data_IF_124427686770
#
_entry.id   IF_124427686770
#
_cell.length_a   1.000
_cell.length_b   1.000
_cell.length_c   1.000
_cell.angle_alpha   90.00
_cell.angle_beta   90.00
_cell.angle_gamma   90.00
#
_symmetry.space_group_name_H-M   'P 1'
#
loop_
_entity.id
_entity.type
_entity.pdbx_description
1 polymer ?
#
# COMPACT_ATOMS: atom_id res chain seq x y z
N UNK A 1 10.51 10.75 -21.71
CA UNK A 1 9.66 9.16 -22.21
C UNK A 1 9.86 8.40 -23.13
N UNK A 2 9.56 7.35 -23.67
CA UNK A 2 9.96 6.83 -24.56
C UNK A 2 8.54 6.09 -24.98
N UNK A 3 7.45 7.42 -25.61
CA UNK A 3 6.31 7.18 -25.79
C UNK A 3 5.48 7.46 -26.70
N UNK A 4 4.42 6.81 -27.18
CA UNK A 4 3.77 7.49 -28.63
C UNK A 4 2.54 7.10 -28.21
N UNK A 5 1.22 7.70 -28.68
CA UNK A 5 0.33 7.29 -29.11
C UNK A 5 -1.49 7.60 -28.90
N UNK A 6 -1.17 9.27 -28.09
CA UNK A 6 -2.29 9.94 -28.30
C UNK A 6 -3.20 10.66 -29.70
N UNK A 7 -2.25 10.65 -30.25
CA UNK A 7 -2.69 11.12 -31.77
C UNK A 7 -3.03 10.11 -32.57
N UNK A 8 -3.20 8.74 -32.41
CA UNK A 8 -3.48 7.37 -32.73
C UNK A 8 -3.87 6.28 -31.49
N UNK A 9 -5.45 5.54 -32.80
CA UNK A 9 -6.17 4.75 -31.67
C UNK A 9 -5.11 3.63 -30.78
N UNK A 10 -4.69 3.49 -29.85
CA UNK A 10 -3.85 2.37 -28.97
C UNK A 10 -4.21 1.16 -29.10
N UNK A 11 -5.80 0.75 -29.58
CA UNK A 11 -6.04 -0.66 -30.16
C UNK A 11 -5.90 -0.44 -31.79
N UNK A 12 -6.40 -0.02 -31.95
CA UNK A 12 -6.82 -0.30 -33.43
C UNK A 12 -5.08 -0.23 -34.49
N UNK A 13 -4.37 0.90 -33.72
CA UNK A 13 -3.38 1.28 -35.01
C UNK A 13 -2.09 0.98 -33.79
N UNK A 14 -1.95 -0.51 -33.30
CA UNK A 14 -1.26 -0.88 -32.38
C UNK A 14 0.42 -1.34 -33.03
N UNK A 15 0.13 -1.56 -34.06
CA UNK A 15 1.21 -2.64 -35.16
C UNK A 15 2.11 -1.05 -35.66
N UNK A 16 1.02 -0.14 -36.01
CA UNK A 16 1.84 0.97 -36.65
C UNK A 16 2.64 1.55 -35.72
N UNK A 17 2.33 1.76 -34.37
CA UNK A 17 2.32 2.57 -32.90
C UNK A 17 3.80 1.62 -32.71
N UNK A 18 3.71 0.02 -32.77
CA UNK A 18 4.73 -0.49 -31.97
C UNK A 18 6.40 -0.15 -33.63
N UNK A 19 6.08 -0.47 -34.63
CA UNK A 19 7.14 -0.06 -35.66
C UNK A 19 7.46 1.40 -35.33
N UNK A 20 6.98 2.57 -34.73
CA UNK A 20 7.31 3.91 -34.80
C UNK A 20 8.18 3.82 -33.27
N UNK A 21 7.61 3.47 -32.05
CA UNK A 21 8.44 3.11 -30.80
C UNK A 21 9.65 2.32 -30.90
N UNK A 22 9.81 1.65 -31.92
CA UNK A 22 11.09 0.46 -31.84
C UNK A 22 11.77 1.57 -33.16
N UNK A 23 11.42 2.15 -33.69
CA UNK A 23 12.72 3.53 -34.54
C UNK A 23 13.06 4.31 -33.39
N UNK A 24 12.25 4.55 -32.70
CA UNK A 24 12.20 5.46 -31.70
C UNK A 24 13.09 4.93 -30.58
N UNK A 25 13.08 3.94 -30.38
CA UNK A 25 14.02 3.06 -28.81
C UNK A 25 15.38 2.69 -29.50
N UNK A 26 15.41 2.33 -30.43
CA UNK A 26 16.85 1.93 -31.16
C UNK A 26 17.46 3.20 -31.47
N UNK A 27 17.27 4.33 -32.26
CA UNK A 27 17.48 5.70 -31.89
C UNK A 27 17.92 6.16 -30.74
N UNK A 28 17.39 6.06 -29.45
CA UNK A 28 18.15 6.65 -28.22
C UNK A 28 19.28 5.74 -28.15
N UNK A 29 18.95 4.04 -28.53
CA UNK A 29 20.14 3.41 -27.86
C UNK A 29 21.03 3.74 -29.23
N UNK A 30 21.13 4.34 -30.27
CA UNK A 30 21.90 4.84 -31.04
C UNK A 30 22.80 5.96 -30.41
N UNK A 31 22.00 6.78 -29.92
CA UNK A 31 22.45 8.23 -29.23
C UNK A 31 22.86 7.99 -28.16
N UNK A 32 22.65 6.98 -27.27
CA UNK A 32 23.48 6.71 -25.94
C UNK A 32 24.94 5.48 -26.27
N UNK A 33 24.64 5.12 -27.28
CA UNK A 33 26.16 4.10 -27.85
C UNK A 33 26.98 5.00 -28.36
N UNK A 34 26.55 5.92 -29.38
CA UNK A 34 27.88 6.34 -30.63
C UNK A 34 27.83 7.97 -30.39
N UNK A 35 26.44 8.57 -29.71
CA UNK A 35 26.85 10.16 -29.64
C UNK A 35 26.47 11.06 -28.60
N UNK A 36 25.83 10.55 -27.36
CA UNK A 36 25.69 10.93 -25.94
C UNK A 36 27.38 11.42 -25.47
N UNK A 37 27.17 12.53 -24.72
CA UNK A 37 28.42 13.31 -24.26
C UNK A 37 29.52 12.14 -23.45
N UNK A 38 28.32 10.76 -22.93
CA UNK A 38 28.72 9.99 -21.97
C UNK A 38 28.98 8.47 -22.29
N UNK A 39 28.69 8.79 -23.47
CA UNK A 39 28.98 7.41 -24.73
C UNK A 39 30.35 6.08 -24.20
N UNK A 40 31.36 7.27 -23.68
CA UNK A 40 32.76 6.70 -22.90
C UNK A 40 32.22 5.11 -21.76
N UNK A 41 31.37 5.65 -20.92
CA UNK A 41 30.72 5.30 -19.91
C UNK A 41 29.92 3.64 -20.51
N UNK A 42 29.10 3.94 -21.52
CA UNK A 42 28.18 2.80 -22.28
C UNK A 42 29.35 1.93 -23.01
N UNK A 43 30.86 2.54 -23.38
CA UNK A 43 31.33 1.76 -24.20
C UNK A 43 30.79 0.45 -24.14
N UNK A 44 30.65 -0.71 -23.13
CA UNK A 44 30.99 -2.00 -23.17
C UNK A 44 29.14 -2.55 -22.91
N UNK A 45 28.51 -1.61 -22.84
CA UNK A 45 27.01 -2.32 -22.64
C UNK A 45 26.39 -2.81 -23.46
N UNK A 46 25.65 -4.10 -23.94
CA UNK A 46 25.16 -4.80 -24.82
C UNK A 46 23.36 -4.05 -24.30
N UNK A 47 22.61 -3.94 -25.87
CA UNK A 47 21.27 -3.71 -25.61
C UNK A 47 20.95 -5.77 -25.35
N UNK A 48 20.36 -6.09 -24.53
CA UNK A 48 20.59 -7.13 -24.03
C UNK A 48 18.98 -7.49 -24.12
N UNK A 49 17.61 -7.01 -24.22
CA UNK A 49 16.11 -7.26 -24.20
C UNK A 49 15.98 -5.68 -24.70
N UNK A 50 14.79 -6.45 -25.88
CA UNK A 50 13.72 -5.11 -26.74
C UNK A 50 12.26 -5.74 -26.20
N UNK A 51 11.74 -5.11 -25.67
CA UNK A 51 9.91 -5.86 -25.81
C UNK A 51 9.57 -5.13 -27.05
N UNK A 52 8.91 -6.50 -28.24
CA UNK A 52 8.20 -6.04 -29.40
C UNK A 52 7.14 -5.44 -29.11
N UNK A 53 6.26 -5.62 -27.94
CA UNK A 53 4.72 -5.60 -28.14
C UNK A 53 4.57 -3.92 -26.96
N UNK A 54 4.14 -2.69 -27.95
CA UNK A 54 3.78 -1.86 -26.92
C UNK A 54 3.13 -1.79 -25.57
N UNK A 55 3.69 -1.80 -24.36
CA UNK A 55 3.21 -1.55 -23.12
C UNK A 55 2.14 -0.27 -23.10
N UNK A 56 0.70 -0.86 -22.81
CA UNK A 56 -0.24 0.36 -23.29
C UNK A 56 -0.41 0.81 -21.80
N UNK A 57 -0.56 1.93 -21.47
CA UNK A 57 -0.62 2.57 -20.30
C UNK A 57 -2.83 2.96 -19.71
N UNK A 58 -3.30 2.84 -21.18
CA UNK A 58 -4.53 3.31 -21.14
C UNK A 58 -5.61 2.30 -22.58
N UNK A 59 -6.80 1.95 -22.14
CA UNK A 59 -6.95 1.29 -23.11
C UNK A 59 -8.93 1.59 -21.96
N UNK A 60 -9.75 0.57 -22.70
CA UNK A 60 -11.31 0.54 -22.40
C UNK A 60 -11.17 0.37 -20.93
N UNK A 61 -11.86 1.01 -20.33
CA UNK A 61 -11.96 1.51 -18.65
C UNK A 61 -13.94 1.36 -18.63
N UNK A 62 -14.18 0.05 -17.67
CA UNK A 62 -15.39 -0.22 -16.69
C UNK A 62 -16.00 1.57 -16.40
N UNK A 63 -17.36 1.42 -16.80
CA UNK A 63 -18.38 2.39 -15.93
C UNK A 63 -18.57 1.84 -14.60
N UNK A 64 -18.26 2.14 -13.20
CA UNK A 64 -18.87 2.25 -12.03
C UNK A 64 -19.53 2.71 -11.66
N UNK A 65 -20.51 2.31 -10.46
CA UNK A 65 -21.72 3.33 -9.56
C UNK A 65 -20.59 4.66 -9.99
N UNK A 66 -19.28 4.89 -9.62
CA UNK A 66 -19.15 6.49 -9.65
C UNK A 66 -17.76 5.97 -10.54
N UNK A 67 -17.35 7.31 -10.84
CA UNK A 67 -16.54 7.63 -12.05
C UNK A 67 -15.59 8.52 -11.53
N UNK A 68 -14.54 7.98 -11.04
CA UNK A 68 -13.56 9.01 -9.81
C UNK A 68 -12.76 10.06 -11.30
N UNK A 69 -12.96 11.13 -10.75
CA UNK A 69 -12.93 12.42 -11.52
C UNK A 69 -11.45 12.78 -11.21
N UNK A 70 -11.10 14.17 -11.95
CA UNK A 70 -9.92 15.20 -11.25
C UNK A 70 -10.15 15.85 -10.04
N UNK A 71 -11.96 16.22 -10.17
CA UNK A 71 -11.87 16.88 -9.00
C UNK A 71 -12.24 16.30 -8.03
N UNK A 72 -12.61 15.10 -8.54
CA UNK A 72 -12.91 13.90 -6.94
C UNK A 72 -11.02 14.17 -6.09
N UNK A 73 -10.42 13.95 -7.12
CA UNK A 73 -8.28 13.66 -6.69
C UNK A 73 -8.31 14.92 -5.96
N UNK A 74 -8.63 16.21 -6.79
CA UNK A 74 -8.52 17.41 -6.57
C UNK A 74 -8.54 18.07 -4.71
N UNK A 75 -9.96 17.11 -4.63
CA UNK A 75 -10.25 17.59 -3.26
C UNK A 75 -10.44 16.60 -2.47
N UNK A 76 -9.22 15.85 -2.56
CA UNK A 76 -8.71 14.92 -1.29
C UNK A 76 -9.31 13.22 -1.27
N UNK A 77 -10.79 13.52 -2.50
CA UNK A 77 -11.69 12.59 -2.32
C UNK A 77 -11.91 11.70 -1.29
N UNK A 78 -12.63 12.24 -0.25
CA UNK A 78 -13.02 12.13 1.17
C UNK A 78 -14.34 11.60 1.14
N UNK A 79 -14.63 9.86 0.32
CA UNK A 79 -15.48 9.51 0.42
C UNK A 79 -16.00 9.26 1.88
N UNK A 80 -17.58 8.53 1.93
CA UNK A 80 -17.36 7.73 3.09
C UNK A 80 -16.84 6.51 2.61
N UNK A 81 -17.08 5.66 1.47
CA UNK A 81 -16.76 4.57 1.02
C UNK A 81 -15.51 4.12 0.69
N UNK A 82 -14.49 5.04 0.90
CA UNK A 82 -13.12 4.55 0.65
C UNK A 82 -12.72 3.34 0.99
N UNK A 83 -11.63 2.52 -0.14
CA UNK A 83 -11.33 1.42 -0.02
C UNK A 83 -9.40 1.19 -0.10
N UNK A 84 -9.70 1.95 -0.68
CA UNK A 84 -8.32 2.39 -1.39
C UNK A 84 -7.80 3.22 -1.56
N UNK A 85 -6.42 4.26 -1.31
CA UNK A 85 -6.18 5.85 -2.18
C UNK A 85 -5.04 5.86 -3.19
N UNK A 86 -5.01 6.69 -3.94
CA UNK A 86 -3.65 6.85 -4.53
C UNK A 86 -3.07 7.97 -3.64
N UNK A 87 -1.43 8.53 -4.33
CA UNK A 87 -0.71 9.64 -3.53
C UNK A 87 0.17 10.18 -5.32
N UNK A 88 -0.01 9.53 -5.70
CA UNK A 88 0.76 10.07 -7.20
C UNK A 88 0.30 10.90 -7.83
N UNK A 89 1.59 12.26 -8.05
CA UNK A 89 0.71 13.04 -9.18
C UNK A 89 -0.33 12.92 -10.15
N UNK A 90 -1.35 13.63 -10.68
CA UNK A 90 -2.35 13.48 -11.77
C UNK A 90 -0.75 13.46 -13.20
N UNK A 91 -0.24 12.56 -13.74
CA UNK A 91 0.66 13.00 -14.82
C UNK A 91 0.20 12.69 -16.49
N UNK A 92 -0.48 13.83 -16.64
CA UNK A 92 -0.74 14.06 -17.99
C UNK A 92 0.17 14.14 -19.01
N UNK A 93 -0.06 12.86 -20.02
CA UNK A 93 1.13 12.49 -21.18
C UNK A 93 0.47 13.61 -22.39
N UNK A 94 1.33 14.66 -22.91
CA UNK A 94 1.30 15.02 -24.02
C UNK A 94 0.98 14.23 -25.32
N UNK A 95 -0.27 14.63 -25.90
CA UNK A 95 -0.82 13.25 -26.94
C UNK A 95 0.42 12.83 -28.26
N UNK A 96 1.09 13.82 -28.32
CA UNK A 96 2.08 13.80 -29.45
C UNK A 96 3.27 12.88 -28.79
N UNK A 97 3.54 12.62 -27.50
CA UNK A 97 4.72 12.13 -27.06
C UNK A 97 5.70 12.37 -27.29
N UNK A 98 6.60 10.87 -27.71
CA UNK A 98 7.85 11.38 -27.95
C UNK A 98 8.14 12.85 -28.64
N UNK A 99 7.60 13.03 -30.02
CA UNK A 99 7.66 14.63 -30.68
C UNK A 99 6.98 15.74 -29.85
N UNK A 100 6.42 15.84 -28.67
CA UNK A 100 5.67 17.29 -28.18
C UNK A 100 7.06 18.18 -27.55
N UNK A 101 8.51 17.60 -27.49
CA UNK A 101 9.58 18.39 -27.63
C UNK A 101 9.67 19.11 -28.81
N UNK A 102 9.38 18.61 -30.07
CA UNK A 102 9.40 19.41 -31.67
C UNK A 102 8.24 20.45 -31.21
N UNK A 103 7.14 20.69 -30.73
CA UNK A 103 5.92 21.67 -30.51
C UNK A 103 6.49 22.70 -29.69
N UNK A 104 7.68 22.50 -28.57
CA UNK A 104 7.46 23.44 -27.45
C UNK A 104 6.76 22.94 -26.62
N UNK A 105 6.09 21.83 -26.76
CA UNK A 105 5.56 21.79 -25.23
C UNK A 105 6.05 20.22 -23.96
N UNK A 106 6.07 20.61 -23.23
CA UNK A 106 6.46 19.30 -22.30
C UNK A 106 5.77 18.28 -22.23
N UNK A 107 6.69 16.99 -22.75
CA UNK A 107 5.94 15.74 -22.82
C UNK A 107 4.97 15.70 -21.82
N UNK A 108 4.94 15.89 -20.62
CA UNK A 108 4.25 15.71 -19.40
C UNK A 108 3.64 17.10 -18.34
N UNK A 109 2.34 16.92 -17.94
CA UNK A 109 1.81 18.06 -17.33
C UNK A 109 0.90 17.44 -16.09
N UNK A 110 1.73 18.09 -15.22
CA UNK A 110 1.13 17.44 -13.68
C UNK A 110 0.55 18.20 -13.28
N UNK A 111 -1.12 18.00 -12.93
CA UNK A 111 -2.11 18.65 -11.92
C UNK A 111 -2.05 18.15 -10.50
N UNK A 112 -2.68 19.04 -9.98
CA UNK A 112 -2.56 19.07 -8.30
C UNK A 112 -3.44 17.90 -7.81
N UNK A 113 -2.51 16.93 -7.56
CA UNK A 113 -2.97 15.78 -6.71
C UNK A 113 -2.33 15.93 -5.83
N UNK A 114 -3.73 16.23 -4.19
CA UNK A 114 -3.22 15.82 -2.86
C UNK A 114 -2.96 14.58 -2.38
N UNK A 115 -1.27 14.32 -1.83
CA UNK A 115 -1.37 12.70 -1.08
C UNK A 115 -1.55 12.75 -0.04
N UNK A 116 -2.25 11.93 0.71
CA UNK A 116 -2.76 10.65 0.09
C UNK A 116 -4.37 11.28 -0.48
N UNK A 117 -4.87 10.75 -1.71
CA UNK A 117 -6.35 11.25 -2.03
C UNK A 117 -6.83 9.44 -1.94
N UNK A 118 -8.57 9.72 -1.86
CA UNK A 118 -9.07 8.45 -1.65
C UNK A 118 -10.10 8.03 -2.87
N UNK A 119 -9.83 6.11 -3.06
CA UNK A 119 -10.59 5.71 -3.72
C UNK A 119 -11.82 5.49 -3.19
N UNK A 120 -13.12 5.62 -3.80
CA UNK A 120 -14.20 4.97 -2.84
C UNK A 120 -14.99 3.61 -3.98
N UNK A 121 -15.07 2.71 -3.36
CA UNK A 121 -16.06 1.03 -3.21
C UNK A 121 -16.39 1.26 -4.91
N UNK A 122 -17.61 2.37 -5.05
CA UNK A 122 -18.34 2.44 -5.91
C UNK A 122 -17.47 2.63 -7.34
N UNK A 123 -16.16 2.98 -7.22
CA UNK A 123 -15.29 2.64 -8.50
C UNK A 123 -15.30 1.12 -8.85
N UNK A 124 -15.20 0.47 -8.22
CA UNK A 124 -14.58 -0.78 -8.66
C UNK A 124 -16.07 -1.78 -8.72
N UNK A 125 -17.38 -1.41 -8.50
CA UNK A 125 -18.36 -2.09 -8.85
C UNK A 125 -19.62 -1.73 -10.09
N UNK A 126 -19.32 -2.55 -11.14
CA UNK A 126 -20.04 -1.77 -12.26
C UNK A 126 -21.08 -1.24 -12.13
N UNK A 127 -21.44 -0.35 -13.00
CA UNK A 127 -23.05 0.13 -13.21
C UNK A 127 -24.33 -0.83 -13.54
N UNK A 128 -24.34 -1.72 -14.44
CA UNK A 128 -25.09 -2.77 -14.67
C UNK A 128 -24.80 -4.02 -14.59
N UNK A 129 -23.88 -4.58 -14.09
CA UNK A 129 -24.08 -5.92 -13.78
C UNK A 129 -23.77 -6.22 -12.05
N UNK A 130 -24.53 -6.61 -11.58
CA UNK A 130 -24.41 -6.46 -10.14
C UNK A 130 -23.61 -7.31 -9.51
N UNK A 131 -23.05 -8.37 -10.37
CA UNK A 131 -22.50 -9.55 -9.53
C UNK A 131 -20.39 -9.08 -10.28
N UNK A 132 -20.46 -8.25 -10.67
CA UNK A 132 -19.26 -7.64 -11.78
C UNK A 132 -18.75 -6.40 -10.66
N UNK A 133 -17.42 -7.03 -10.62
CA UNK A 133 -16.34 -6.21 -9.91
C UNK A 133 -15.26 -6.10 -10.65
N UNK A 134 -14.56 -4.65 -10.70
CA UNK A 134 -13.00 -4.08 -11.25
C UNK A 134 -12.23 -3.48 -10.78
N UNK A 135 -11.06 -3.66 -10.56
CA UNK A 135 -9.72 -3.39 -9.89
C UNK A 135 -8.39 -3.05 -10.67
N UNK A 136 -7.50 -1.80 -10.53
CA UNK A 136 -6.41 -1.57 -11.09
C UNK A 136 -7.07 -0.29 -12.25
N UNK A 137 -6.00 -0.55 -13.57
CA UNK A 137 -6.30 0.02 -14.40
C UNK A 137 -7.42 0.36 -15.42
N UNK A 138 -8.39 -0.79 -15.03
CA UNK A 138 -10.00 -0.97 -15.58
C UNK A 138 -10.62 -0.19 -14.77
N UNK A 139 -10.27 0.12 -13.59
CA UNK A 139 -11.84 0.86 -12.71
C UNK A 139 -11.98 2.05 -13.21
N UNK A 140 -13.32 2.29 -12.83
CA UNK A 140 -13.90 3.34 -13.05
C UNK A 140 -13.82 4.63 -12.96
N UNK A 141 -12.98 5.45 -13.54
CA UNK A 141 -12.14 6.91 -13.50
C UNK A 141 -12.11 7.61 -14.77
N UNK A 142 -12.37 8.73 -14.62
CA UNK A 142 -11.80 9.80 -16.15
C UNK A 142 -9.98 9.42 -16.54
N UNK A 143 -10.25 10.19 -17.39
CA UNK A 143 -8.46 10.07 -18.28
C UNK A 143 -8.10 10.39 -17.74
N UNK A 144 -7.68 11.76 -17.17
CA UNK A 144 -6.86 12.49 -16.21
C UNK A 144 -6.67 11.98 -14.91
N UNK A 145 -8.05 11.25 -14.10
CA UNK A 145 -7.68 10.93 -12.96
C UNK A 145 -7.00 9.11 -12.80
N UNK A 146 -7.14 8.39 -14.09
CA UNK A 146 -6.21 7.45 -14.24
C UNK A 146 -5.07 7.73 -14.90
N UNK A 147 -4.35 8.87 -15.16
CA UNK A 147 -2.91 9.13 -14.53
C UNK A 147 -2.30 8.90 -13.37
N UNK A 148 -3.24 9.03 -12.17
CA UNK A 148 -2.74 8.87 -10.80
C UNK A 148 -2.79 7.55 -10.25
N UNK A 149 -4.49 6.93 -10.91
CA UNK A 149 -4.82 6.12 -10.58
C UNK A 149 -4.30 4.54 -11.04
N UNK A 150 -3.56 4.70 -12.06
CA UNK A 150 -2.94 3.57 -12.56
C UNK A 150 -1.45 3.07 -12.17
N UNK A 151 -0.98 3.59 -11.32
CA UNK A 151 0.09 3.14 -10.31
C UNK A 151 -0.22 2.23 -9.75
N UNK A 152 1.18 1.32 -9.77
CA UNK A 152 0.94 -0.50 -9.57
C UNK A 152 0.51 -0.41 -8.00
N UNK A 153 1.61 0.14 -6.96
CA UNK A 153 0.58 0.47 -5.69
C UNK A 153 -0.74 0.74 -5.46
N UNK A 154 -1.35 1.70 -6.26
CA UNK A 154 -2.72 2.21 -6.08
C UNK A 154 -3.84 0.99 -6.58
N UNK A 155 -3.18 0.09 -7.89
CA UNK A 155 -3.85 -0.85 -8.42
C UNK A 155 -4.03 -1.93 -7.39
N UNK A 156 -2.75 -2.42 -6.59
CA UNK A 156 -3.00 -3.33 -5.60
C UNK A 156 -3.34 -2.72 -4.58
N UNK A 157 -3.87 -1.62 -3.95
CA UNK A 157 -4.75 -1.47 -2.81
C UNK A 157 -6.04 -2.19 -4.16
N UNK A 158 -6.18 -1.37 -4.37
CA UNK A 158 -7.81 -1.64 -5.09
C UNK A 158 -8.06 -2.77 -5.89
N UNK A 159 -7.26 -3.82 -5.98
CA UNK A 159 -7.13 -5.39 -6.01
C UNK A 159 -6.95 -6.10 -4.85
N UNK A 160 -6.96 -5.57 -3.45
CA UNK A 160 -6.87 -6.17 -2.16
C UNK A 160 -8.65 -6.23 -1.84
N UNK A 161 -8.91 -4.47 -1.76
CA UNK A 161 -10.24 -4.65 -1.41
C UNK A 161 -10.98 -4.91 -2.23
N UNK A 162 -11.28 -5.17 -3.36
CA UNK A 162 -11.87 -5.85 -4.24
C UNK A 162 -12.10 -7.45 -4.22
N UNK A 163 -10.95 -8.01 -4.06
CA UNK A 163 -11.09 -9.31 -3.30
C UNK A 163 -11.65 -9.66 -1.82
N UNK A 164 -10.86 -8.67 -1.17
CA UNK A 164 -11.67 -8.38 0.48
C UNK A 164 -13.43 -8.59 0.35
N UNK A 165 -13.94 -7.79 -0.40
CA UNK A 165 -15.23 -7.32 -0.79
C UNK A 165 -15.94 -8.30 -1.49
N UNK A 166 -15.55 -9.25 -2.43
CA UNK A 166 -16.01 -10.35 -3.39
C UNK A 166 -16.07 -11.43 -2.11
N UNK A 167 -14.97 -12.18 -0.90
CA UNK A 167 -14.85 -12.89 -0.07
C UNK A 167 -15.95 -12.72 1.13
N UNK A 168 -16.36 -11.19 1.38
CA UNK A 168 -17.22 -10.89 2.05
C UNK A 168 -18.81 -11.45 1.59
N UNK A 169 -18.75 -11.26 0.08
CA UNK A 169 -20.01 -11.04 -0.33
C UNK A 169 -20.46 -12.47 -0.51
N UNK A 170 -19.53 -13.37 -1.14
CA UNK A 170 -19.53 -14.92 -0.99
C UNK A 170 -19.88 -15.52 0.53
N UNK A 171 -19.66 -15.27 1.29
CA UNK A 171 -19.86 -15.76 2.83
C UNK A 171 -21.34 -15.07 3.15
N UNK A 172 -21.85 -14.11 3.16
CA UNK A 172 -22.60 -13.67 3.38
C UNK A 172 -23.82 -13.93 2.80
N UNK A 173 -23.28 -14.97 1.31
CA UNK A 173 -24.81 -15.03 0.40
C UNK A 173 -25.15 -14.06 -0.40
N UNK A 174 -24.67 -12.23 -0.66
CA UNK A 174 -25.07 -11.64 -0.86
C UNK A 174 -24.32 -10.61 -2.29
N UNK A 175 -24.90 -10.09 -3.16
CA UNK A 175 -23.89 -9.75 -4.02
C UNK A 175 -22.78 -8.31 -4.16
N UNK A 176 -21.95 -8.52 -4.85
CA UNK A 176 -20.90 -7.48 -4.75
C UNK A 176 -21.22 -5.60 -4.36
N UNK A 177 -22.62 -6.04 -5.06
CA UNK A 177 -23.12 -4.67 -5.29
C UNK A 177 -23.78 -4.11 -3.67
N UNK A 178 -24.26 -4.88 -3.09
CA UNK A 178 -24.65 -4.95 -1.76
C UNK A 178 -23.66 -4.64 -0.31
N UNK A 179 -22.31 -4.80 -1.09
CA UNK A 179 -21.35 -4.55 -0.23
C UNK A 179 -21.27 -3.34 0.21
N UNK A 180 -21.66 -2.14 -0.63
CA UNK A 180 -22.47 -0.30 -0.32
C UNK A 180 -22.58 -0.34 1.09
N UNK A 181 -23.70 -1.50 1.37
CA UNK A 181 -24.47 -1.39 2.30
C UNK A 181 -23.76 -2.00 3.95
N UNK A 182 -22.19 -2.41 3.89
CA UNK A 182 -21.80 -2.84 4.57
C UNK A 182 -20.12 -2.37 4.61
N UNK A 183 -20.30 -0.97 3.93
CA UNK A 183 -18.73 -0.76 3.88
C UNK A 183 -18.23 -0.73 5.21
N UNK A 184 -18.52 -0.66 6.33
CA UNK A 184 -18.00 -0.18 7.86
C UNK A 184 -16.95 -2.01 7.52
N UNK A 185 -17.59 -2.80 7.57
CA UNK A 185 -17.37 -4.32 7.62
C UNK A 185 -16.01 -4.40 6.74
N UNK A 186 -15.90 -3.98 5.54
CA UNK A 186 -15.33 -4.35 4.24
C UNK A 186 -13.79 -3.38 4.60
N UNK A 187 -13.95 -1.46 5.05
CA UNK A 187 -13.03 -1.01 6.09
C UNK A 187 -12.09 -1.81 7.36
N UNK A 188 -12.83 -2.18 7.67
CA UNK A 188 -12.32 -2.55 9.40
C UNK A 188 -11.67 -4.06 8.65
N UNK A 189 -12.14 -5.12 7.91
CA UNK A 189 -11.58 -5.83 7.77
C UNK A 189 -10.20 -5.66 7.32
N UNK A 190 -9.96 -5.03 5.88
CA UNK A 190 -8.98 -4.40 5.22
C UNK A 190 -7.71 -3.93 6.34
N UNK A 191 -8.74 -2.90 7.17
CA UNK A 191 -7.76 -2.27 8.41
C UNK A 191 -6.74 -3.62 9.29
N UNK A 192 -7.56 -4.60 9.39
CA UNK A 192 -7.20 -5.45 10.56
C UNK A 192 -6.14 -6.45 9.85
N UNK A 193 -6.43 -6.81 8.39
CA UNK A 193 -4.97 -6.97 7.48
C UNK A 193 -3.82 -5.98 7.08
N UNK A 194 -3.78 -5.36 7.71
CA UNK A 194 -2.96 -3.91 7.67
C UNK A 194 -2.64 -3.39 6.70
N UNK A 195 -4.21 -3.22 5.59
CA UNK A 195 -4.20 -2.00 4.30
C UNK A 195 -4.02 -0.47 5.43
N UNK A 196 -3.91 0.27 4.91
CA UNK A 196 -4.15 1.97 4.65
C UNK A 196 -5.52 2.24 4.16
N UNK A 197 -6.37 2.80 4.94
CA UNK A 197 -7.11 3.74 4.17
C UNK A 197 -7.74 5.11 5.29
N UNK A 198 -7.11 5.95 3.98
CA UNK A 198 -7.04 7.67 4.87
C UNK A 198 -8.32 7.82 5.98
N UNK A 199 -8.25 8.69 6.37
CA UNK A 199 -9.20 9.11 7.38
C UNK A 199 -10.33 8.06 8.27
N UNK A 200 -10.15 6.76 7.97
CA UNK A 200 -10.60 5.50 8.56
C UNK A 200 -9.93 5.16 9.67
N UNK A 201 -10.23 4.68 10.78
CA UNK A 201 -9.61 4.42 12.25
C UNK A 201 -9.99 2.56 11.94
N UNK A 202 -9.01 2.30 12.25
CA UNK A 202 -9.44 0.66 12.63
C UNK A 202 -10.21 0.62 14.56
N UNK A 203 -11.05 -0.19 14.49
CA UNK A 203 -11.55 -0.43 15.72
C UNK A 203 -11.23 -1.27 16.19
N UNK A 204 -10.76 -0.63 17.81
CA UNK A 204 -10.24 -1.87 18.34
C UNK A 204 -10.68 -2.53 19.36
N UNK A 205 -10.64 -4.12 19.24
CA UNK A 205 -11.17 -4.61 20.33
C UNK A 205 -11.53 -4.39 21.64
N UNK A 206 -12.99 -4.63 22.27
CA UNK A 206 -13.43 -3.60 23.47
C UNK A 206 -11.91 -4.78 24.91
N UNK A 207 -11.75 -5.41 24.40
CA UNK A 207 -11.06 -6.15 25.79
C UNK A 207 -10.08 -5.29 25.76
N UNK A 208 -8.92 -4.86 24.22
CA UNK A 208 -7.89 -4.01 24.73
C UNK A 208 -8.35 -2.40 24.90
N UNK A 209 -8.99 -2.09 24.88
CA UNK A 209 -9.40 -0.94 25.09
C UNK A 209 -9.97 -0.51 26.60
N UNK A 210 -10.53 -1.45 27.35
CA UNK A 210 -11.09 -1.25 28.86
C UNK A 210 -9.57 -2.29 29.94
N UNK A 211 -8.24 -2.47 29.02
CA UNK A 211 -6.94 -2.63 29.72
C UNK A 211 -6.38 -2.08 29.91
N UNK A 212 -5.64 -2.36 31.36
CA UNK A 212 -4.71 -1.08 31.70
C UNK A 212 -3.11 -1.55 31.17
N UNK A 213 -3.11 -0.58 30.25
CA UNK A 213 -1.58 -0.48 29.09
C UNK A 213 -0.79 -0.02 30.00
N UNK A 214 0.34 -0.85 29.75
CA UNK A 214 1.93 -0.51 30.43
C UNK A 214 3.19 -0.93 29.96
N UNK A 215 4.14 0.29 29.95
CA UNK A 215 5.38 -0.36 29.19
C UNK A 215 6.32 -0.01 30.45
N UNK A 216 7.55 -0.87 29.79
CA UNK A 216 8.68 -0.37 30.69
C UNK A 216 9.64 1.01 30.53
N UNK A 217 9.18 1.95 29.28
CA UNK A 217 9.51 3.33 28.50
C UNK A 217 8.50 3.81 27.55
N UNK A 218 9.04 4.90 27.66
CA UNK A 218 7.63 5.70 26.79
C UNK A 218 6.42 5.73 26.78
N UNK A 219 5.09 6.47 26.07
CA UNK A 219 3.97 6.33 26.10
C UNK A 219 3.73 5.56 25.55
N UNK A 220 2.92 4.16 25.50
CA UNK A 220 2.68 3.29 24.64
C UNK A 220 1.22 3.61 24.43
N UNK A 221 0.31 4.33 24.48
CA UNK A 221 -1.07 4.09 24.49
C UNK A 221 -1.15 4.72 22.93
N UNK A 222 -0.09 4.78 22.17
CA UNK A 222 -0.65 5.17 20.28
C UNK A 222 -0.96 3.74 19.72
N UNK A 223 -0.17 2.53 20.41
CA UNK A 223 -0.43 1.30 19.65
C UNK A 223 -2.15 0.47 19.75
N UNK A 224 -2.77 1.05 20.32
CA UNK A 224 -4.02 1.30 20.50
C UNK A 224 -5.32 2.25 20.08
N UNK A 225 -4.75 3.36 19.06
CA UNK A 225 -5.58 4.61 18.47
C UNK A 225 -5.74 4.18 17.35
N UNK A 226 -6.22 2.93 17.18
CA UNK A 226 -6.55 3.16 15.58
C UNK A 226 -5.77 3.43 14.06
N UNK A 227 -4.77 3.60 14.69
CA UNK A 227 -3.45 4.39 13.30
C UNK A 227 -2.33 3.42 13.12
N UNK A 228 -2.15 2.58 12.31
CA UNK A 228 -1.12 1.68 12.28
C UNK A 228 0.40 1.74 11.76
N UNK A 229 0.59 3.52 11.77
CA UNK A 229 1.55 4.21 10.61
C UNK A 229 1.88 5.60 10.81
N UNK A 230 2.79 5.82 10.55
CA UNK A 230 3.14 7.20 10.25
C UNK A 230 2.06 8.16 9.62
N UNK A 231 1.32 9.26 10.04
CA UNK A 231 0.75 10.20 9.37
C UNK A 231 0.76 11.44 9.39
N UNK A 232 0.96 12.27 8.74
CA UNK A 232 1.58 13.94 9.19
C UNK A 232 2.69 13.55 9.73
N UNK A 233 2.79 14.86 11.20
CA UNK A 233 3.87 14.47 11.65
C UNK A 233 3.54 13.40 12.89
N UNK A 234 2.86 13.07 12.93
CA UNK A 234 2.51 11.99 14.45
C UNK A 234 3.02 10.00 13.14
N UNK A 235 3.74 10.11 14.72
CA UNK A 235 3.84 8.50 14.65
C UNK A 235 3.27 7.31 14.90
N UNK A 236 2.22 7.75 15.62
CA UNK A 236 1.50 6.68 16.24
C UNK A 236 1.51 5.18 16.30
N UNK A 237 3.20 5.52 16.93
CA UNK A 237 3.72 4.24 17.42
C UNK A 237 3.97 3.96 18.84
N UNK A 238 4.25 3.20 19.80
CA UNK A 238 5.51 3.09 20.64
C UNK A 238 6.71 2.59 20.31
N UNK A 239 7.66 3.61 20.51
CA UNK A 239 9.03 3.81 20.31
C UNK A 239 9.79 2.40 21.58
N UNK A 240 10.80 1.90 21.15
CA UNK A 240 10.96 0.66 21.85
C UNK A 240 12.64 0.41 22.28
N UNK A 241 13.22 -0.60 22.56
CA UNK A 241 14.84 -1.04 22.35
C UNK A 241 14.58 -2.25 22.39
N UNK A 242 15.76 -3.19 22.26
CA UNK A 242 15.85 -4.50 23.01
C UNK A 242 15.94 -4.32 24.24
N UNK A 243 15.16 -5.35 25.05
CA UNK A 243 14.94 -5.39 26.60
C UNK A 243 13.38 -4.98 26.84
N UNK A 244 13.36 -3.70 26.24
CA UNK A 244 11.63 -2.84 26.76
C UNK A 244 10.61 -4.04 26.37
N UNK A 245 9.47 -3.41 27.18
CA UNK A 245 8.15 -4.59 26.98
C UNK A 245 7.18 -3.60 26.80
N UNK A 246 5.90 -3.99 26.59
CA UNK A 246 4.36 -3.19 26.70
C UNK A 246 3.59 -4.44 26.92
N UNK A 247 2.67 -4.25 27.93
CA UNK A 247 1.11 -5.29 28.29
C UNK A 247 0.54 -4.67 28.62
N UNK A 248 -0.86 -5.76 28.38
CA UNK A 248 -2.29 -5.84 28.36
C UNK A 248 -1.86 -6.53 30.13
N UNK A 249 -2.60 -5.40 31.11
CA UNK A 249 -3.25 -6.09 32.27
C UNK A 249 -5.35 -6.19 32.44
N UNK A 250 -5.69 -7.13 32.11
CA UNK A 250 -6.87 -7.23 32.22
C UNK A 250 -7.87 -7.15 33.76
N UNK A 251 -8.52 -6.29 33.33
CA UNK A 251 -9.93 -6.20 35.15
C UNK A 251 -9.87 -7.34 35.41
N UNK A 252 -10.36 -8.19 34.73
CA UNK A 252 -10.22 -9.54 35.03
C UNK A 252 -10.55 -10.52 34.11
N UNK A 253 -9.61 -11.99 34.44
CA UNK A 253 -9.40 -13.37 33.78
C UNK A 253 -10.11 -13.18 32.66
N UNK A 254 -9.86 -13.01 31.00
CA UNK A 254 -10.41 -12.93 30.21
C UNK A 254 -10.05 -14.10 29.33
N UNK A 255 -11.23 -14.86 28.17
CA UNK A 255 -10.72 -15.42 27.22
C UNK A 255 -10.07 -14.52 25.66
N UNK A 256 -8.93 -14.65 25.59
CA UNK A 256 -8.19 -14.86 24.70
C UNK A 256 -8.22 -14.90 23.52
N UNK A 257 -8.82 -14.86 21.97
CA UNK A 257 -8.58 -16.12 20.82
C UNK A 257 -7.46 -15.72 20.49
N UNK A 258 -7.38 -14.25 19.94
CA UNK A 258 -6.19 -14.00 19.43
C UNK A 258 -5.66 -12.82 19.32
N UNK A 259 -4.16 -12.70 19.54
CA UNK A 259 -3.02 -11.57 19.76
C UNK A 259 -2.26 -10.96 18.48
N UNK A 260 -2.62 -9.82 18.31
CA UNK A 260 -2.16 -9.11 17.14
C UNK A 260 -0.97 -7.93 17.03
N UNK A 261 0.20 -8.08 16.55
CA UNK A 261 1.10 -7.59 16.32
C UNK A 261 2.16 -6.38 14.99
N UNK A 262 1.41 -5.03 14.97
CA UNK A 262 1.87 -4.49 13.61
C UNK A 262 3.71 -3.68 14.26
N UNK A 263 4.27 -4.33 13.58
CA UNK A 263 5.94 -3.74 13.57
C UNK A 263 6.36 -3.01 12.62
N UNK A 264 7.04 -2.13 13.28
CA UNK A 264 7.75 -1.40 12.25
C UNK A 264 8.78 -2.32 11.06
N UNK A 265 8.59 -2.10 9.52
CA UNK A 265 9.22 -2.01 8.53
C UNK A 265 9.85 -0.90 7.55
N UNK A 266 9.53 0.03 8.41
CA UNK A 266 10.77 1.15 7.37
C UNK A 266 10.15 2.17 6.47
N UNK A 267 8.60 2.36 7.19
CA UNK A 267 7.39 2.90 5.76
C UNK A 267 7.68 4.28 5.55
N UNK A 268 8.70 4.66 6.29
CA UNK A 268 9.53 6.22 6.15
C UNK A 268 10.26 5.95 5.43
N UNK A 269 11.19 4.70 4.97
CA UNK A 269 12.34 4.82 4.21
C UNK A 269 11.84 5.01 2.41
N UNK A 270 12.87 5.96 1.87
CA UNK A 270 12.61 5.46 0.41
C UNK A 270 13.38 4.88 0.11
N UNK A 271 12.62 3.62 -0.49
CA UNK A 271 13.05 2.37 -1.07
C UNK A 271 13.16 2.54 -3.23
N UNK A 272 13.13 4.22 -3.58
CA UNK A 272 12.99 4.22 -4.42
C UNK A 272 14.10 3.61 -5.79
N UNK A 273 14.36 2.60 -6.20
CA UNK A 273 15.63 1.88 -6.88
C UNK A 273 16.32 3.59 -7.99
N UNK A 274 16.72 3.94 -8.02
CA UNK A 274 17.31 4.60 -9.23
C UNK A 274 18.96 4.36 -9.74
N UNK A 275 19.27 4.85 -10.77
CA UNK A 275 20.89 4.71 -11.08
C UNK A 275 21.47 5.63 -10.39
N UNK A 276 21.09 6.15 -9.68
CA UNK A 276 22.16 7.30 -8.62
C UNK A 276 22.18 6.54 -7.49
N UNK A 277 21.13 5.88 -6.89
CA UNK A 277 21.20 5.41 -5.56
C UNK A 277 22.60 4.02 -6.09
N UNK A 278 23.47 3.86 -4.87
CA UNK A 278 23.90 2.46 -4.78
C UNK A 278 23.06 1.37 -4.92
N UNK A 279 23.62 0.40 -5.52
CA UNK A 279 22.87 -0.90 -5.58
C UNK A 279 23.15 -1.75 -4.50
N UNK A 280 21.75 -1.09 -2.78
CA UNK A 280 22.20 -1.68 -1.60
C UNK A 280 20.80 -2.51 -1.76
N UNK A 281 21.22 -3.45 -2.80
CA UNK A 281 20.00 -4.24 -3.38
C UNK A 281 18.97 -5.47 -1.84
N UNK A 282 17.92 -4.29 -1.80
CA UNK A 282 17.14 -4.91 -0.63
C UNK A 282 17.50 -6.33 -0.33
N UNK A 283 17.87 -7.07 0.17
CA UNK A 283 18.13 -8.35 0.52
C UNK A 283 18.02 -8.96 1.78
N UNK A 284 17.80 -7.24 2.59
CA UNK A 284 17.56 -7.66 4.13
C UNK A 284 16.50 -7.37 4.47
N UNK A 285 15.82 -7.22 5.59
CA UNK A 285 14.47 -6.59 6.43
C UNK A 285 15.15 -5.17 6.46
N UNK A 286 14.46 -3.96 6.76
CA UNK A 286 14.62 -3.13 7.17
C UNK A 286 15.17 -3.09 8.49
N UNK A 287 16.73 -2.16 8.83
CA UNK A 287 17.27 -2.78 9.88
C UNK A 287 16.40 -2.58 11.38
N UNK A 288 15.34 -1.69 11.14
CA UNK A 288 14.24 -1.02 12.39
C UNK A 288 12.88 -1.97 12.69
N UNK A 289 13.20 -3.17 11.58
CA UNK A 289 12.58 -4.27 12.04
C UNK A 289 12.41 -5.20 13.20
N UNK A 290 11.84 -5.23 14.19
CA UNK A 290 11.82 -5.79 14.84
C UNK A 290 12.11 -7.70 14.67
N UNK A 291 13.50 -8.14 15.08
CA UNK A 291 13.89 -9.70 14.37
C UNK A 291 13.53 -11.03 15.27
N UNK A 292 13.54 -10.64 16.47
CA UNK A 292 13.02 -11.37 17.47
C UNK A 292 12.20 -10.87 18.44
N UNK A 293 11.14 -11.32 19.02
CA UNK A 293 10.80 -10.70 20.00
C UNK A 293 9.65 -12.14 20.70
N UNK A 294 8.84 -11.74 21.58
CA UNK A 294 8.69 -12.70 22.64
C UNK A 294 6.30 -12.17 23.17
N UNK A 295 6.21 -13.15 23.26
CA UNK A 295 4.97 -12.95 23.96
C UNK A 295 4.84 -13.83 25.19
N UNK A 296 4.23 -12.98 26.16
CA UNK A 296 3.92 -13.56 27.50
C UNK A 296 2.58 -13.39 27.95
N UNK A 297 1.91 -14.64 28.30
CA UNK A 297 0.59 -14.39 29.20
C UNK A 297 0.61 -14.36 30.58
N UNK A 298 -0.07 -13.41 31.26
CA UNK A 298 -0.52 -13.78 32.52
C UNK A 298 -1.27 -14.40 33.28
N UNK A 299 -0.77 -15.70 34.35
CA UNK A 299 -2.16 -15.87 34.76
C UNK A 299 -1.22 -16.46 36.18
N UNK A 300 -2.10 -17.21 36.84
CA UNK A 300 -1.90 -16.76 38.34
C UNK A 300 -1.08 -15.88 38.69
N UNK A 301 -0.99 -14.92 38.75
CA UNK A 301 -0.24 -13.70 38.99
C UNK A 301 1.41 -13.85 38.77
N UNK A 302 1.40 -14.56 37.72
CA UNK A 302 3.04 -15.17 36.89
C UNK A 302 2.60 -15.09 35.31
N UNK A 303 3.78 -13.95 34.87
CA UNK A 303 4.23 -14.58 33.33
C UNK A 303 4.78 -15.62 32.91
N UNK A 304 4.36 -16.27 31.92
CA UNK A 304 4.83 -16.83 30.82
C UNK A 304 4.88 -16.68 29.76
N UNK A 305 5.73 -17.06 28.61
CA UNK A 305 5.87 -17.02 27.48
C UNK A 305 5.31 -18.04 26.90
N UNK A 306 4.51 -17.58 25.88
CA UNK A 306 3.46 -18.19 25.45
C UNK A 306 4.02 -18.28 23.55
N UNK A 307 4.99 -17.88 23.26
CA UNK A 307 5.48 -17.73 21.63
C UNK A 307 6.78 -17.13 21.90
N UNK A 308 7.30 -17.23 20.85
CA UNK A 308 8.67 -16.61 20.65
C UNK A 308 8.96 -16.74 19.40
N UNK A 309 9.37 -15.33 18.71
CA UNK A 309 9.39 -14.92 17.19
C UNK A 309 10.93 -14.73 17.29
N UNK A 310 11.30 -15.11 16.08
CA UNK A 310 12.85 -15.29 15.90
C UNK A 310 12.83 -14.77 14.15
N UNK A 311 14.00 -14.28 13.86
CA UNK A 311 14.28 -14.12 12.38
C UNK A 311 12.72 -13.60 11.61
N UNK A 312 11.81 -12.34 12.43
CA UNK A 312 10.88 -12.13 11.85
C UNK A 312 11.36 -11.22 10.30
N UNK A 313 10.47 -11.64 9.60
CA UNK A 313 10.05 -10.94 8.34
C UNK A 313 8.97 -10.61 8.04
N UNK A 314 8.16 -10.16 9.01
CA UNK A 314 6.56 -10.17 8.77
C UNK A 314 6.31 -8.57 9.74
N UNK A 315 5.56 -8.21 8.92
CA UNK A 315 5.45 -6.41 9.51
C UNK A 315 3.92 -6.83 10.35
N UNK A 316 3.13 -7.69 10.03
CA UNK A 316 1.57 -8.19 10.29
C UNK A 316 2.21 -9.55 11.02
N UNK A 317 2.19 -9.94 12.43
CA UNK A 317 2.30 -11.03 12.89
C UNK A 317 0.76 -11.02 13.77
N UNK A 318 0.22 -12.16 13.92
CA UNK A 318 -0.48 -12.95 14.53
C UNK A 318 -0.54 -14.29 15.19
N UNK A 319 -0.95 -13.86 16.76
CA UNK A 319 -0.84 -15.44 17.09
C UNK A 319 -2.17 -16.14 17.52
N UNK A 320 -2.56 -17.16 17.74
CA UNK A 320 -3.88 -18.26 17.89
C UNK A 320 -3.81 -18.40 19.76
N UNK A 321 -4.12 -17.56 20.46
CA UNK A 321 -4.14 -17.96 21.73
C UNK A 321 -4.90 -19.31 22.39
N UNK A 322 -6.14 -18.84 21.91
CA UNK A 322 -7.42 -19.31 22.61
C UNK A 322 -7.20 -19.89 24.42
N UNK A 323 -6.82 -18.95 24.66
CA UNK A 323 -6.47 -19.27 26.31
C UNK A 323 -7.76 -18.06 27.57
N UNK A 324 -7.97 -18.83 28.84
CA UNK A 324 -8.38 -17.88 29.54
C UNK A 324 -7.00 -17.19 30.14
N UNK A 325 -6.69 -15.69 30.30
CA UNK A 325 -5.50 -15.95 30.82
C UNK A 325 -5.52 -13.89 31.49
N UNK A 326 -5.17 -13.20 32.27
CA UNK A 326 -5.20 -12.01 32.93
C UNK A 326 -4.64 -10.91 32.40
N UNK A 327 -3.65 -11.06 31.65
CA UNK A 327 -2.95 -10.17 30.91
C UNK A 327 -2.07 -11.21 29.66
N UNK A 328 -1.56 -9.91 28.58
CA UNK A 328 -0.96 -10.18 27.45
C UNK A 328 0.46 -9.20 27.72
N UNK A 329 1.36 -9.56 27.02
CA UNK A 329 2.62 -8.68 27.24
C UNK A 329 4.03 -9.21 26.13
N UNK A 330 3.85 -8.13 25.06
CA UNK A 330 4.93 -7.97 24.28
C UNK A 330 6.26 -7.57 24.52
N UNK A 331 7.34 -8.43 24.65
CA UNK A 331 8.74 -8.35 24.85
C UNK A 331 9.93 -8.21 23.74
N UNK A 332 10.39 -6.86 23.37
CA UNK A 332 11.17 -6.83 22.32
C UNK A 332 12.75 -7.57 22.56
N UNK A 333 13.12 -8.69 21.89
CA UNK A 333 14.51 -9.15 21.86
C UNK A 333 15.58 -8.91 21.06
N UNK A 334 15.51 -8.62 19.88
CA UNK A 334 16.00 -8.29 18.80
C UNK A 334 15.64 -7.21 17.62
N UNK A 335 16.17 -6.02 16.97
CA UNK A 335 16.20 -5.47 15.77
C UNK A 335 17.37 -6.18 14.25
N UNK A 336 16.50 -5.88 13.11
CA UNK A 336 17.76 -6.64 12.55
C UNK A 336 19.11 -5.71 12.26
N UNK A 337 19.02 -4.51 13.14
CA UNK A 337 20.19 -3.84 13.31
C UNK A 337 20.07 -2.69 13.37
N UNK A 338 18.93 -1.69 13.72
CA UNK A 338 18.66 -0.65 14.25
C UNK A 338 18.50 -0.88 16.00
N UNK A 339 19.47 0.28 16.74
CA UNK A 339 19.34 0.45 18.07
C UNK A 339 17.93 0.60 18.69
N UNK A 340 16.81 1.37 18.36
CA UNK A 340 15.32 1.32 18.69
C UNK A 340 14.69 0.73 17.09
N UNK A 341 12.89 0.77 17.88
CA UNK A 341 12.24 0.41 16.36
C UNK A 341 10.73 1.07 17.46
N UNK A 342 10.11 0.52 16.33
CA UNK A 342 8.65 1.40 16.53
C UNK A 342 7.53 -0.33 16.61
N UNK A 343 6.76 -0.25 17.49
CA UNK A 343 5.21 -0.94 16.90
C UNK A 343 4.51 0.31 17.16
N UNK A 344 3.72 -0.14 15.88
CA UNK A 344 2.60 0.98 15.63
C UNK A 344 1.18 -0.08 16.17
N UNK A 345 0.86 -1.73 16.01
CA UNK A 345 -0.01 -1.92 16.55
C UNK A 345 0.27 -3.11 17.59
N UNK A 346 -0.83 -3.56 19.23
CA UNK A 346 -0.51 -4.66 19.61
C UNK A 346 -2.02 -4.68 20.49
N UNK A 347 -2.74 -5.72 20.18
CA UNK A 347 -4.22 -6.04 20.78
C UNK A 347 -4.69 -7.07 20.44
N UNK A 348 -5.83 -7.65 21.02
CA UNK A 348 -5.85 -9.02 21.40
C UNK A 348 -7.52 -8.68 21.16
N UNK A 349 -7.95 -10.46 20.95
CA UNK A 349 -9.22 -9.93 20.45
C UNK A 349 -9.58 -11.71 21.12
#
# INVERSE_FOLDING_TARGET
WIELGGEYHPIYDTEKLRDQLLKIVLGVWDHIKNRCPDKKRARNWALEWLQFLPAKRESRRFTGKHILTQNDIESEGKFEDIIAYGGWPMDDHHPAGFYSVKMGFPSTTFHPAPSPYGIPYRCLVSKNIKNLMFAGRNASCTHIAMSSTRVMGTCSSMGQAAGTAAAIAAKKGILPEDISNQIGLLQQTLLYDDAYIPWVKQEMPELTLKSHLLSSSGNPEPVRDGINRPVDNNLHCWECKPGDWISYVFKEKSFVNKITVIVDSGLDKLIAMSHHQRDDQLSSPPETMPENFRIEAKSNGRWHTIIRVKNNYQRLFRYETKREIEGIKLVLEKTHGAKKTRIYAFYCE
#
